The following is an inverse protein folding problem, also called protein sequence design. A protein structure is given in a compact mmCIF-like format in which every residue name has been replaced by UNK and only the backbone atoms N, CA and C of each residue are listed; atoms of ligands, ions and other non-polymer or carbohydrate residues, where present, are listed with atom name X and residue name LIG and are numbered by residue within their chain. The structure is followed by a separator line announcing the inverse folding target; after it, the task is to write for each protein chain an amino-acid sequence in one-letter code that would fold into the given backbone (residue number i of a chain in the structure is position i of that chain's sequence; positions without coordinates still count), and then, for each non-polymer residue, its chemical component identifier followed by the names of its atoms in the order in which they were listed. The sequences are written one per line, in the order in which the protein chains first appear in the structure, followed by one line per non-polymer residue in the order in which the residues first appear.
data_IF_972168578609
#
_entry.id   IF_972168578609
#
_cell.length_a   1.000
_cell.length_b   1.000
_cell.length_c   1.000
_cell.angle_alpha   90.00
_cell.angle_beta   90.00
_cell.angle_gamma   90.00
#
_symmetry.space_group_name_H-M   'P 1'
#
loop_
_entity.id
_entity.type
_entity.pdbx_description
1 polymer ?
#
# COMPACT_ATOMS: atom_id res chain seq x y z
N UNK A 1 25.80 53.88 -35.36
CA UNK A 1 26.12 53.50 -34.45
C UNK A 1 26.14 52.13 -33.78
N UNK A 2 27.00 51.13 -35.24
CA UNK A 2 27.31 49.67 -34.68
C UNK A 2 28.66 49.51 -35.19
N UNK A 3 29.66 49.40 -34.10
CA UNK A 3 30.84 48.99 -35.15
C UNK A 3 31.05 47.71 -35.44
N UNK A 4 31.19 47.08 -36.55
CA UNK A 4 31.56 46.24 -37.31
C UNK A 4 33.07 46.06 -36.96
N UNK A 5 33.41 44.37 -36.44
CA UNK A 5 34.85 43.97 -36.43
C UNK A 5 34.36 42.51 -37.07
N UNK A 6 33.91 42.31 -38.54
CA UNK A 6 34.27 41.34 -39.47
C UNK A 6 35.82 41.09 -39.96
N UNK A 7 36.84 40.83 -39.54
CA UNK A 7 37.59 40.88 -40.60
C UNK A 7 38.99 40.47 -39.95
N UNK A 8 39.62 39.30 -39.50
CA UNK A 8 40.82 38.58 -39.78
C UNK A 8 40.92 37.17 -39.18
N UNK A 9 39.97 36.34 -40.24
CA UNK A 9 40.47 34.57 -40.18
C UNK A 9 41.45 34.18 -41.61
N UNK A 10 41.18 35.46 -42.77
CA UNK A 10 41.70 35.04 -43.92
C UNK A 10 43.38 35.83 -43.51
N UNK A 11 44.31 35.00 -43.36
CA UNK A 11 45.46 35.19 -43.66
C UNK A 11 46.39 34.30 -42.84
N UNK A 12 46.45 33.15 -43.62
CA UNK A 12 47.73 32.40 -43.24
C UNK A 12 47.89 30.99 -44.11
N UNK A 13 48.32 31.10 -45.29
CA UNK A 13 48.68 30.09 -46.41
C UNK A 13 49.37 28.80 -45.56
N UNK A 14 49.13 27.67 -45.64
CA UNK A 14 49.39 26.63 -45.50
C UNK A 14 48.82 26.17 -46.43
N UNK A 15 50.07 25.26 -47.47
CA UNK A 15 50.05 24.20 -48.98
C UNK A 15 49.65 23.30 -47.91
N UNK A 16 48.58 22.39 -47.84
CA UNK A 16 48.48 21.06 -48.04
C UNK A 16 48.46 20.50 -49.85
N UNK A 17 49.30 19.50 -49.61
CA UNK A 17 48.70 19.10 -51.54
C UNK A 17 47.52 18.16 -51.43
N UNK A 18 46.81 18.63 -52.94
CA UNK A 18 45.81 18.43 -52.97
C UNK A 18 45.72 16.96 -53.22
N UNK A 19 44.17 16.20 -52.79
CA UNK A 19 43.42 14.70 -52.79
C UNK A 19 42.41 15.15 -52.27
N UNK A 20 41.36 15.25 -52.29
CA UNK A 20 39.86 14.99 -52.05
C UNK A 20 39.55 15.15 -50.73
N UNK A 21 38.60 15.54 -50.12
CA UNK A 21 37.27 16.06 -50.80
C UNK A 21 36.55 17.59 -49.28
N UNK A 22 36.02 18.42 -50.55
CA UNK A 22 34.99 19.53 -49.61
C UNK A 22 34.97 19.66 -48.23
N UNK A 23 35.07 20.54 -47.97
CA UNK A 23 34.76 21.82 -46.75
C UNK A 23 34.66 22.60 -47.21
N UNK A 24 33.23 22.97 -47.70
CA UNK A 24 32.45 24.04 -48.08
C UNK A 24 31.85 24.98 -46.87
N UNK A 25 32.35 26.17 -46.40
CA UNK A 25 31.46 26.76 -45.24
C UNK A 25 30.40 27.43 -45.89
N UNK A 26 29.16 26.82 -45.54
CA UNK A 26 28.19 27.05 -45.97
C UNK A 26 27.90 28.48 -44.38
N UNK A 27 27.62 29.64 -45.29
CA UNK A 27 27.20 30.83 -44.65
C UNK A 27 25.67 30.79 -44.67
N UNK A 28 24.71 30.89 -43.87
CA UNK A 28 23.36 30.74 -44.27
C UNK A 28 22.86 32.19 -43.89
N UNK A 29 21.91 33.28 -44.75
CA UNK A 29 21.99 35.09 -44.59
C UNK A 29 20.93 35.48 -43.91
N UNK A 30 21.06 36.85 -43.46
CA UNK A 30 20.31 37.77 -43.46
C UNK A 30 20.25 38.93 -44.49
N UNK A 31 18.71 39.31 -44.89
CA UNK A 31 18.60 40.21 -45.74
C UNK A 31 18.67 41.54 -45.47
N UNK A 32 19.15 42.89 -46.03
CA UNK A 32 18.75 44.00 -46.43
C UNK A 32 19.13 44.78 -47.31
N UNK A 33 18.12 45.97 -47.88
CA UNK A 33 18.10 46.60 -49.75
C UNK A 33 19.12 47.68 -49.36
N UNK A 34 19.51 48.14 -50.26
CA UNK A 34 19.78 49.37 -51.46
C UNK A 34 20.88 50.25 -51.10
N UNK A 35 21.65 51.11 -51.97
CA UNK A 35 21.98 52.17 -52.85
C UNK A 35 23.16 53.34 -52.14
N UNK A 36 23.90 52.93 -52.92
CA UNK A 36 24.40 54.86 -53.29
C UNK A 36 25.38 55.22 -52.60
N UNK A 37 26.61 55.54 -53.28
CA UNK A 37 27.60 56.47 -53.10
C UNK A 37 29.09 56.87 -52.75
N UNK A 38 30.00 56.98 -53.58
CA UNK A 38 31.61 57.08 -54.03
C UNK A 38 32.20 58.04 -53.48
N UNK A 39 33.27 57.98 -52.68
CA UNK A 39 34.51 58.85 -52.67
C UNK A 39 34.99 59.44 -51.36
N UNK A 40 36.15 59.94 -51.13
CA UNK A 40 37.62 59.62 -51.61
C UNK A 40 38.29 59.58 -50.14
N UNK A 41 39.23 58.75 -49.86
CA UNK A 41 39.99 58.60 -48.91
C UNK A 41 40.86 60.42 -48.21
N UNK A 42 41.44 60.17 -46.81
CA UNK A 42 43.13 60.98 -46.94
C UNK A 42 43.47 59.78 -46.21
N UNK A 43 44.76 60.15 -46.35
CA UNK A 43 45.97 59.60 -45.92
C UNK A 43 46.39 60.11 -45.12
N UNK A 44 47.37 58.96 -43.92
CA UNK A 44 48.21 59.57 -43.14
C UNK A 44 47.92 59.45 -41.67
N UNK A 45 48.37 58.44 -40.57
CA UNK A 45 49.20 58.92 -39.69
C UNK A 45 49.99 57.40 -38.98
N UNK A 46 51.20 57.07 -38.84
CA UNK A 46 52.40 56.88 -37.97
C UNK A 46 51.78 55.12 -37.89
N UNK A 47 52.59 54.56 -38.51
CA UNK A 47 53.28 53.46 -38.03
C UNK A 47 53.49 53.33 -36.41
N UNK A 48 53.16 52.02 -36.18
CA UNK A 48 53.25 51.41 -34.58
C UNK A 48 53.31 50.75 -34.66
N UNK A 49 54.92 49.78 -35.21
CA UNK A 49 54.96 48.26 -35.19
C UNK A 49 54.66 48.52 -33.62
N UNK A 50 53.79 47.37 -33.70
CA UNK A 50 53.53 46.43 -33.12
C UNK A 50 54.45 45.09 -32.92
N UNK A 51 55.12 45.29 -31.87
CA UNK A 51 56.25 43.74 -31.72
C UNK A 51 55.10 42.72 -31.13
N UNK A 52 55.00 41.69 -31.91
CA UNK A 52 54.12 41.04 -32.15
C UNK A 52 54.77 39.90 -31.03
N UNK A 53 53.39 40.30 -29.81
CA UNK A 53 53.38 39.70 -28.20
C UNK A 53 53.57 38.42 -28.64
N UNK A 54 55.08 37.68 -28.26
CA UNK A 54 54.85 36.30 -28.34
C UNK A 54 54.33 35.30 -27.25
N UNK A 55 54.30 34.25 -27.65
CA UNK A 55 53.41 33.63 -27.44
C UNK A 55 53.15 33.10 -25.92
N UNK A 56 52.31 33.82 -25.36
CA UNK A 56 52.27 33.60 -23.44
C UNK A 56 52.02 32.66 -23.16
N UNK A 57 52.92 32.00 -21.76
CA UNK A 57 52.42 30.74 -21.52
C UNK A 57 50.42 30.93 -20.72
N UNK A 58 49.70 29.92 -20.67
CA UNK A 58 49.10 30.08 -20.06
C UNK A 58 48.69 28.65 -19.43
N UNK A 59 48.22 28.57 -18.44
CA UNK A 59 47.41 27.59 -17.57
C UNK A 59 47.01 26.63 -18.17
N UNK A 60 46.93 25.27 -17.89
CA UNK A 60 45.71 24.32 -18.21
C UNK A 60 44.81 23.96 -17.49
N UNK A 61 44.17 24.87 -17.62
CA UNK A 61 42.28 25.35 -17.54
C UNK A 61 41.41 25.27 -18.48
N UNK A 62 40.37 24.88 -18.42
CA UNK A 62 39.04 25.47 -19.10
C UNK A 62 38.95 27.46 -19.19
N UNK A 63 39.33 27.83 -20.66
CA UNK A 63 39.55 29.16 -20.49
C UNK A 63 38.40 29.63 -20.66
N UNK A 64 37.89 30.39 -19.49
CA UNK A 64 36.73 30.78 -19.82
C UNK A 64 36.24 31.54 -20.75
N UNK A 65 36.51 33.12 -21.44
CA UNK A 65 36.11 33.59 -22.10
C UNK A 65 36.13 32.97 -23.81
N UNK A 66 34.92 32.86 -23.87
CA UNK A 66 34.81 31.96 -25.23
C UNK A 66 34.96 32.64 -26.44
N UNK A 67 35.32 33.78 -26.56
CA UNK A 67 36.27 34.00 -28.05
C UNK A 67 38.29 33.71 -28.19
N UNK A 68 38.90 34.08 -26.89
CA UNK A 68 39.66 33.31 -27.00
C UNK A 68 39.97 32.23 -26.69
N UNK A 69 38.62 30.91 -25.97
CA UNK A 69 38.60 29.46 -26.12
C UNK A 69 38.36 29.33 -27.87
N UNK A 70 37.63 29.66 -28.34
CA UNK A 70 37.61 29.45 -29.58
C UNK A 70 38.64 29.48 -30.95
N UNK A 71 39.40 30.69 -30.40
CA UNK A 71 40.90 31.15 -31.17
C UNK A 71 41.42 29.94 -30.92
N UNK A 72 41.63 29.77 -29.28
CA UNK A 72 42.52 28.91 -28.83
C UNK A 72 42.22 27.08 -29.19
N UNK A 73 40.91 26.77 -29.37
CA UNK A 73 40.31 25.59 -30.04
C UNK A 73 41.06 25.76 -31.37
N UNK A 74 40.54 26.34 -32.42
CA UNK A 74 40.97 26.51 -33.50
C UNK A 74 42.75 25.99 -33.94
N UNK A 75 43.34 27.26 -33.09
CA UNK A 75 44.56 26.35 -33.13
C UNK A 75 45.51 25.34 -32.96
N UNK A 76 45.17 25.11 -31.56
CA UNK A 76 45.52 23.64 -30.50
C UNK A 76 44.85 22.50 -31.74
N UNK A 77 44.00 22.53 -32.14
CA UNK A 77 43.10 21.21 -32.76
C UNK A 77 44.30 21.15 -34.43
N UNK A 78 44.31 22.45 -35.07
CA UNK A 78 44.94 22.71 -36.10
C UNK A 78 46.66 21.75 -35.71
N UNK A 79 47.16 22.57 -34.43
CA UNK A 79 48.15 21.96 -34.39
C UNK A 79 48.49 20.67 -34.44
N UNK A 80 47.29 20.12 -33.69
CA UNK A 80 47.38 18.45 -32.63
C UNK A 80 46.92 17.81 -34.15
N UNK A 81 46.45 18.33 -35.49
CA UNK A 81 46.15 17.72 -36.68
C UNK A 81 47.77 17.54 -37.43
N UNK A 82 48.11 18.33 -37.29
CA UNK A 82 49.59 18.55 -37.98
C UNK A 82 50.43 17.54 -37.06
N UNK A 83 50.78 17.79 -35.89
CA UNK A 83 50.92 16.47 -35.23
C UNK A 83 50.90 14.85 -35.53
N UNK A 84 49.68 15.24 -35.73
CA UNK A 84 49.05 13.46 -35.47
C UNK A 84 49.68 13.29 -37.32
N UNK A 85 49.65 13.68 -38.55
CA UNK A 85 50.45 14.09 -39.83
C UNK A 85 51.50 13.39 -39.58
N UNK A 86 52.05 14.53 -39.33
CA UNK A 86 53.48 14.01 -38.98
C UNK A 86 53.93 12.74 -38.56
N UNK A 87 53.72 12.63 -37.15
CA UNK A 87 53.53 11.08 -36.93
C UNK A 87 53.50 9.72 -37.74
N UNK A 88 51.86 9.61 -38.16
CA UNK A 88 51.77 9.17 -38.97
C UNK A 88 52.98 8.74 -40.47
N UNK A 89 53.40 9.66 -41.00
CA UNK A 89 53.85 9.93 -42.27
C UNK A 89 55.56 9.21 -41.93
N UNK A 90 56.36 9.91 -40.86
CA UNK A 90 57.71 9.71 -39.91
C UNK A 90 58.03 8.52 -39.46
N UNK A 91 57.01 7.87 -39.47
CA UNK A 91 56.83 6.56 -38.32
C UNK A 91 55.97 5.38 -38.51
N UNK A 92 55.13 5.57 -40.22
CA UNK A 92 54.21 4.47 -40.68
C UNK A 92 53.35 3.87 -39.62
N UNK A 93 52.85 5.02 -38.90
CA UNK A 93 52.14 4.51 -37.51
C UNK A 93 50.62 4.45 -37.88
N UNK A 94 49.68 3.72 -37.98
CA UNK A 94 48.04 3.85 -37.95
C UNK A 94 48.19 4.94 -36.82
N UNK A 95 47.38 6.28 -37.08
CA UNK A 95 47.13 7.28 -36.28
C UNK A 95 45.45 7.35 -36.73
N UNK A 96 44.24 7.40 -35.51
CA UNK A 96 43.11 8.51 -35.62
C UNK A 96 42.91 9.47 -34.94
N UNK A 97 42.66 10.74 -34.88
CA UNK A 97 41.96 11.70 -33.96
C UNK A 97 40.51 12.04 -34.46
N UNK A 98 39.93 12.24 -33.02
CA UNK A 98 38.73 12.59 -33.25
C UNK A 98 38.36 13.97 -31.98
N UNK A 99 37.90 14.52 -32.75
CA UNK A 99 37.80 16.40 -31.92
C UNK A 99 36.21 16.64 -31.87
N UNK A 100 35.25 16.73 -30.73
CA UNK A 100 33.86 16.98 -30.85
C UNK A 100 34.48 18.55 -30.41
N UNK A 101 33.94 19.55 -30.75
CA UNK A 101 33.98 21.36 -30.40
C UNK A 101 32.65 20.80 -29.47
N UNK A 102 32.84 22.17 -28.36
CA UNK A 102 31.50 22.11 -27.13
C UNK A 102 30.26 22.49 -27.92
N UNK A 103 30.28 22.65 -29.37
CA UNK A 103 29.03 23.08 -30.13
C UNK A 103 28.58 21.60 -30.66
N UNK A 104 28.95 20.92 -30.84
CA UNK A 104 28.70 19.19 -31.04
C UNK A 104 29.63 18.99 -32.84
N UNK A 105 30.35 19.91 -33.52
CA UNK A 105 30.71 20.08 -34.97
C UNK A 105 32.07 18.87 -34.34
N UNK A 106 32.19 18.04 -35.28
CA UNK A 106 33.33 16.83 -35.70
C UNK A 106 34.54 17.53 -36.30
N UNK A 107 35.46 17.16 -35.61
CA UNK A 107 37.10 17.59 -36.77
C UNK A 107 37.70 15.73 -36.69
N UNK A 108 38.17 15.52 -37.72
CA UNK A 108 38.94 14.20 -37.49
C UNK A 108 40.01 14.13 -38.39
N UNK A 109 40.63 12.98 -38.22
CA UNK A 109 42.07 12.93 -39.04
C UNK A 109 42.36 11.37 -38.88
N UNK A 110 42.46 10.61 -40.14
CA UNK A 110 43.13 9.33 -40.02
C UNK A 110 43.89 9.01 -41.70
N UNK A 111 45.14 8.57 -41.24
CA UNK A 111 46.01 8.14 -42.67
C UNK A 111 44.97 7.14 -42.92
N UNK A 112 44.24 6.37 -42.91
CA UNK A 112 43.37 5.43 -43.43
C UNK A 112 42.09 5.10 -42.88
N UNK A 113 41.56 4.98 -42.28
CA UNK A 113 39.57 5.27 -42.04
C UNK A 113 39.60 5.41 -40.51
N UNK A 114 39.10 6.18 -40.29
CA UNK A 114 38.47 6.36 -38.38
C UNK A 114 37.93 5.39 -37.91
N UNK A 115 37.27 4.52 -39.21
CA UNK A 115 36.06 3.65 -38.73
C UNK A 115 37.13 2.19 -38.89
N UNK A 116 38.14 1.93 -39.61
CA UNK A 116 39.25 0.66 -39.38
C UNK A 116 40.03 1.01 -38.86
N UNK A 117 40.47 1.92 -37.92
CA UNK A 117 41.45 2.74 -36.91
C UNK A 117 40.55 1.58 -35.40
N UNK A 118 39.05 2.30 -35.44
CA UNK A 118 38.44 1.90 -34.53
C UNK A 118 38.38 0.53 -34.19
N UNK A 119 37.32 -0.16 -34.98
CA UNK A 119 37.98 -1.58 -35.35
C UNK A 119 39.14 -2.61 -34.72
N UNK A 120 39.88 -1.48 -35.42
CA UNK A 120 41.35 -2.30 -35.18
C UNK A 120 41.87 -2.45 -33.64
N UNK A 121 41.10 -1.04 -33.08
CA UNK A 121 41.42 -0.81 -31.50
C UNK A 121 40.44 -2.00 -30.54
N UNK A 122 39.42 -2.19 -31.05
CA UNK A 122 38.17 -2.38 -30.60
C UNK A 122 38.86 -4.20 -30.69
N UNK A 123 38.98 -4.89 -31.37
CA UNK A 123 39.82 -5.87 -31.86
C UNK A 123 41.39 -6.24 -30.84
N UNK A 124 42.07 -5.54 -30.85
CA UNK A 124 43.24 -5.57 -30.00
C UNK A 124 43.12 -5.45 -28.39
N UNK A 125 42.04 -5.03 -28.23
CA UNK A 125 40.97 -4.67 -26.73
C UNK A 125 40.65 -6.33 -26.48
N UNK A 126 39.76 -6.68 -27.38
CA UNK A 126 39.39 -7.85 -27.47
C UNK A 126 40.17 -8.94 -27.05
N UNK A 127 41.48 -9.10 -27.61
CA UNK A 127 42.07 -9.92 -27.74
C UNK A 127 43.41 -9.91 -26.22
N UNK A 128 43.14 -9.20 -25.44
CA UNK A 128 44.13 -8.80 -24.33
C UNK A 128 42.92 -8.94 -23.21
N UNK A 129 41.64 -9.06 -23.34
CA UNK A 129 40.95 -9.39 -22.17
C UNK A 129 39.73 -9.86 -22.46
N UNK A 130 39.48 -11.39 -21.82
CA UNK A 130 38.31 -11.93 -21.64
C UNK A 130 36.86 -11.05 -20.67
N UNK A 131 36.59 -10.07 -21.81
CA UNK A 131 35.96 -8.89 -21.12
C UNK A 131 35.07 -8.42 -22.80
N UNK A 132 34.18 -9.31 -22.87
CA UNK A 132 33.15 -8.85 -23.78
C UNK A 132 32.60 -7.02 -23.55
N UNK A 133 32.60 -7.28 -24.52
CA UNK A 133 32.25 -5.61 -24.64
C UNK A 133 30.78 -5.71 -23.50
N UNK A 134 30.60 -4.01 -23.08
CA UNK A 134 29.37 -3.85 -22.41
C UNK A 134 28.13 -4.14 -22.56
N UNK A 135 27.77 -3.99 -23.96
CA UNK A 135 26.40 -4.68 -24.92
C UNK A 135 26.69 -6.14 -24.76
N UNK A 136 27.77 -7.20 -24.90
CA UNK A 136 27.83 -8.62 -24.56
C UNK A 136 27.68 -8.65 -22.78
N UNK A 137 28.22 -8.00 -22.36
CA UNK A 137 27.87 -8.72 -20.88
C UNK A 137 26.48 -8.18 -20.62
N UNK A 138 25.98 -7.11 -20.73
CA UNK A 138 24.58 -7.03 -20.95
C UNK A 138 23.80 -7.91 -21.13
N UNK A 139 23.95 -8.43 -22.52
CA UNK A 139 23.07 -9.80 -23.27
C UNK A 139 23.60 -10.76 -22.89
N UNK A 140 24.44 -11.02 -22.17
CA UNK A 140 25.03 -12.19 -21.75
C UNK A 140 24.14 -12.54 -20.18
N UNK A 141 23.87 -11.40 -19.42
CA UNK A 141 23.21 -11.11 -18.34
C UNK A 141 21.83 -11.45 -18.55
N UNK A 142 20.98 -10.60 -19.10
CA UNK A 142 19.40 -11.15 -19.51
C UNK A 142 19.78 -12.35 -20.14
N UNK A 143 20.21 -12.90 -21.01
CA UNK A 143 20.26 -14.19 -21.39
C UNK A 143 20.33 -15.41 -20.25
N UNK A 144 20.90 -15.26 -19.36
CA UNK A 144 21.36 -15.93 -17.98
C UNK A 144 20.23 -15.92 -16.82
N UNK A 145 19.73 -14.72 -17.35
CA UNK A 145 18.57 -14.29 -16.27
C UNK A 145 17.46 -15.16 -16.83
N UNK A 146 16.99 -14.74 -18.00
CA UNK A 146 15.94 -15.62 -19.13
C UNK A 146 16.26 -17.09 -19.04
N UNK A 147 17.35 -17.48 -18.84
CA UNK A 147 17.49 -18.77 -18.57
C UNK A 147 17.23 -19.39 -17.02
N UNK A 148 17.53 -18.80 -15.92
CA UNK A 148 17.47 -18.93 -14.84
C UNK A 148 15.81 -19.15 -14.64
N UNK A 149 14.76 -17.78 -14.73
CA UNK A 149 13.30 -18.08 -14.83
C UNK A 149 13.26 -18.73 -15.57
N UNK A 150 13.23 -19.30 -16.92
CA UNK A 150 12.70 -20.50 -17.72
C UNK A 150 12.92 -21.82 -16.72
N UNK A 151 13.95 -22.08 -15.91
CA UNK A 151 14.52 -23.33 -15.42
C UNK A 151 13.27 -23.05 -14.38
N UNK A 152 13.22 -21.70 -13.44
CA UNK A 152 12.01 -21.58 -12.14
C UNK A 152 10.98 -22.23 -12.88
N UNK A 153 10.18 -21.65 -13.87
CA UNK A 153 9.24 -21.78 -14.63
C UNK A 153 8.90 -23.37 -14.29
N UNK A 154 9.75 -23.49 -15.04
CA UNK A 154 9.22 -25.39 -15.73
C UNK A 154 9.51 -26.00 -14.05
N UNK A 155 10.58 -25.97 -12.81
CA UNK A 155 10.26 -26.29 -12.14
C UNK A 155 8.89 -26.74 -11.46
N UNK A 156 8.33 -25.23 -11.35
CA UNK A 156 7.33 -24.62 -10.66
C UNK A 156 5.94 -25.14 -11.48
N UNK A 157 5.39 -25.45 -12.96
CA UNK A 157 5.41 -26.32 -13.61
C UNK A 157 4.70 -27.70 -13.31
N UNK A 158 6.08 -28.54 -12.97
CA UNK A 158 6.39 -29.29 -12.95
C UNK A 158 5.99 -29.81 -11.56
N UNK A 159 6.27 -28.95 -10.46
CA UNK A 159 5.72 -29.56 -9.34
C UNK A 159 3.98 -28.68 -9.15
N UNK A 160 3.21 -28.20 -10.03
CA UNK A 160 2.15 -28.01 -10.22
C UNK A 160 1.17 -29.15 -10.98
N UNK A 161 2.01 -29.77 -11.84
CA UNK A 161 1.42 -31.26 -12.48
C UNK A 161 1.83 -32.18 -11.66
N UNK A 162 2.90 -32.19 -10.90
CA UNK A 162 3.02 -33.11 -10.13
C UNK A 162 2.24 -33.17 -8.69
N UNK A 163 1.25 -31.89 -8.46
CA UNK A 163 0.07 -32.20 -7.33
C UNK A 163 -1.07 -32.16 -7.76
N UNK A 164 -1.32 -31.53 -9.24
CA UNK A 164 -2.73 -31.91 -9.36
C UNK A 164 -3.24 -32.22 -10.39
N UNK A 165 -2.63 -32.72 -11.56
CA UNK A 165 -3.16 -33.15 -13.01
C UNK A 165 -2.51 -35.01 -13.19
N UNK A 166 -1.01 -35.27 -13.38
CA UNK A 166 -0.15 -36.73 -13.88
C UNK A 166 0.39 -36.94 -13.28
N UNK A 167 0.80 -36.81 -11.72
CA UNK A 167 1.18 -38.05 -10.93
C UNK A 167 0.78 -38.68 -10.00
N UNK A 168 -0.86 -39.04 -9.64
CA UNK A 168 -0.96 -39.28 -8.27
C UNK A 168 -0.99 -41.04 -9.21
N UNK A 169 -1.21 -41.58 -10.33
CA UNK A 169 -0.84 -42.59 -11.49
C UNK A 169 0.54 -43.35 -11.26
N UNK A 170 1.63 -42.17 -11.39
CA UNK A 170 3.08 -42.29 -11.51
C UNK A 170 3.72 -42.46 -10.18
N UNK A 171 3.14 -41.85 -9.28
CA UNK A 171 4.07 -41.76 -7.87
C UNK A 171 4.50 -43.34 -7.26
N UNK A 172 5.60 -42.81 -7.09
CA UNK A 172 6.20 -44.35 -6.19
C UNK A 172 4.80 -44.97 -4.88
N UNK A 173 4.99 -46.03 -4.58
CA UNK A 173 4.33 -45.98 -3.19
C UNK A 173 4.86 -45.61 -1.97
N UNK A 174 6.12 -45.18 -1.78
CA UNK A 174 7.08 -44.32 -1.12
C UNK A 174 6.12 -42.60 -1.01
N UNK A 175 6.24 -42.51 -2.26
CA UNK A 175 5.91 -41.36 -2.30
C UNK A 175 4.56 -40.52 -1.97
N UNK A 176 3.92 -41.65 -2.39
CA UNK A 176 2.14 -41.86 -2.12
C UNK A 176 2.27 -41.55 -0.62
N UNK A 177 2.87 -42.59 0.51
CA UNK A 177 2.90 -42.50 1.78
C UNK A 177 3.87 -41.39 2.62
N UNK A 178 4.38 -40.66 1.87
CA UNK A 178 5.08 -39.52 2.03
C UNK A 178 4.03 -38.53 2.10
N UNK A 179 3.03 -38.48 1.00
CA UNK A 179 2.12 -37.37 0.51
C UNK A 179 1.08 -37.86 1.59
N UNK A 180 0.70 -38.80 1.97
CA UNK A 180 -0.77 -39.25 2.87
C UNK A 180 0.18 -38.75 4.34
N UNK A 181 1.14 -38.73 4.91
CA UNK A 181 1.71 -38.55 6.53
C UNK A 181 1.92 -37.13 5.96
N UNK A 182 1.73 -36.40 5.15
CA UNK A 182 1.52 -34.95 4.83
C UNK A 182 0.05 -34.68 4.52
N UNK A 183 -0.74 -34.99 4.27
CA UNK A 183 -1.99 -34.67 4.39
C UNK A 183 -2.99 -34.96 5.80
N UNK A 184 -2.29 -35.87 6.53
CA UNK A 184 -2.56 -36.41 7.76
C UNK A 184 -2.12 -35.46 9.05
N UNK A 185 -0.94 -35.24 8.51
CA UNK A 185 -0.86 -33.84 9.54
C UNK A 185 -1.21 -32.54 9.31
N UNK A 186 -1.85 -32.29 7.64
CA UNK A 186 -2.54 -31.16 7.51
C UNK A 186 -3.77 -31.38 8.45
N UNK A 187 -4.88 -32.35 8.12
CA UNK A 187 -6.10 -32.67 8.79
C UNK A 187 -5.84 -32.63 10.07
N UNK A 188 -4.75 -33.14 10.73
CA UNK A 188 -4.68 -33.42 12.44
C UNK A 188 -4.83 -31.79 12.81
N UNK A 189 -4.02 -30.69 12.40
CA UNK A 189 -3.82 -29.63 12.58
C UNK A 189 -5.35 -28.70 12.45
N UNK A 190 -5.93 -29.06 11.58
CA UNK A 190 -7.46 -28.22 10.99
C UNK A 190 -8.32 -28.65 11.88
N UNK A 191 -8.33 -30.13 12.63
CA UNK A 191 -9.23 -30.71 13.33
C UNK A 191 -9.13 -29.94 15.18
N UNK A 192 -7.63 -29.96 15.46
CA UNK A 192 -7.04 -29.46 16.40
C UNK A 192 -7.75 -28.07 16.50
N UNK A 193 -7.39 -26.98 15.19
CA UNK A 193 -7.89 -26.04 15.51
C UNK A 193 -9.38 -25.96 15.91
N UNK A 194 -10.40 -26.39 15.02
CA UNK A 194 -11.55 -26.76 15.14
C UNK A 194 -11.74 -27.26 16.75
N UNK A 195 -11.40 -27.91 17.21
CA UNK A 195 -11.70 -28.36 18.63
C UNK A 195 -11.43 -27.22 19.43
N UNK A 196 -10.16 -26.79 18.92
CA UNK A 196 -9.94 -25.19 20.44
C UNK A 196 -11.00 -24.26 20.05
N UNK A 197 -11.57 -23.92 18.73
CA UNK A 197 -12.25 -23.16 18.84
C UNK A 197 -13.75 -23.35 19.27
N UNK A 198 -14.36 -24.87 19.23
CA UNK A 198 -15.51 -25.46 20.00
C UNK A 198 -15.42 -25.30 21.73
N UNK A 199 -14.06 -25.50 21.66
CA UNK A 199 -14.00 -25.58 23.51
C UNK A 199 -14.05 -24.53 23.90
N UNK A 200 -13.36 -23.20 23.53
CA UNK A 200 -14.03 -21.57 23.62
C UNK A 200 -15.39 -21.19 23.88
N UNK A 201 -15.97 -21.84 22.53
CA UNK A 201 -17.71 -21.46 22.05
C UNK A 201 -18.31 -21.96 23.82
N UNK A 202 -17.98 -23.74 23.86
CA UNK A 202 -18.58 -24.04 24.95
C UNK A 202 -18.09 -23.48 26.22
N UNK A 203 -17.01 -22.75 26.66
CA UNK A 203 -16.75 -22.20 27.88
C UNK A 203 -16.86 -20.81 27.92
N UNK A 204 -17.43 -19.68 26.90
CA UNK A 204 -17.87 -19.02 26.41
C UNK A 204 -19.91 -19.03 27.05
N UNK A 205 -20.38 -20.25 26.23
CA UNK A 205 -21.50 -20.18 26.62
C UNK A 205 -21.85 -20.87 27.98
N UNK A 206 -21.13 -21.71 28.71
CA UNK A 206 -20.93 -21.89 29.67
C UNK A 206 -21.41 -20.32 31.10
N UNK A 207 -20.15 -19.60 30.58
CA UNK A 207 -20.27 -18.71 31.76
C UNK A 207 -21.44 -17.76 31.57
N UNK A 208 -21.93 -17.59 30.10
CA UNK A 208 -23.01 -16.61 29.95
C UNK A 208 -24.21 -17.62 30.37
N UNK A 209 -24.28 -18.44 30.43
CA UNK A 209 -25.41 -19.31 31.29
C UNK A 209 -24.85 -19.32 32.94
N UNK A 210 -23.70 -19.56 33.09
CA UNK A 210 -23.73 -18.77 34.67
C UNK A 210 -24.42 -17.59 35.10
N UNK A 211 -23.62 -16.95 34.45
CA UNK A 211 -24.35 -15.30 34.58
C UNK A 211 -25.62 -15.55 35.15
N UNK A 212 -26.64 -15.69 33.88
CA UNK A 212 -27.92 -15.98 33.74
C UNK A 212 -28.34 -16.16 35.40
N UNK A 213 -27.83 -17.27 35.38
CA UNK A 213 -28.69 -18.35 36.57
C UNK A 213 -28.25 -17.89 37.97
N UNK A 214 -27.21 -17.19 37.93
CA UNK A 214 -26.91 -16.02 39.42
C UNK A 214 -27.80 -14.42 39.13
N UNK A 215 -28.10 -14.17 37.70
CA UNK A 215 -28.50 -12.83 37.84
C UNK A 215 -30.31 -13.55 38.44
N UNK A 216 -30.56 -14.56 37.67
CA UNK A 216 -32.13 -14.85 37.77
C UNK A 216 -32.21 -15.16 39.63
N UNK A 217 -30.98 -15.99 40.29
CA UNK A 217 -30.57 -16.64 41.79
C UNK A 217 -31.24 -15.07 42.41
N UNK A 218 -30.39 -13.74 42.25
CA UNK A 218 -29.88 -13.05 43.16
C UNK A 218 -31.70 -12.03 42.84
N UNK A 219 -32.50 -12.24 41.66
CA UNK A 219 -33.50 -11.50 41.67
C UNK A 219 -34.52 -12.11 42.75
N UNK A 220 -34.47 -13.60 42.50
CA UNK A 220 -35.67 -14.39 43.53
C UNK A 220 -35.22 -14.61 45.01
N UNK A 221 -34.28 -14.28 45.27
CA UNK A 221 -33.45 -13.87 46.39
C UNK A 221 -34.06 -12.13 47.48
N UNK A 222 -34.34 -11.28 46.27
CA UNK A 222 -34.84 -9.67 46.57
C UNK A 222 -36.48 -10.30 46.55
N UNK A 223 -36.67 -10.79 45.37
CA UNK A 223 -38.15 -11.48 45.51
C UNK A 223 -39.04 -11.38 46.94
N UNK A 224 -37.90 -12.89 47.38
CA UNK A 224 -38.75 -13.29 48.56
C UNK A 224 -38.37 -12.49 49.65
N UNK A 225 -37.29 -11.53 50.16
CA UNK A 225 -37.12 -10.74 50.76
C UNK A 225 -38.44 -9.75 51.03
N UNK A 226 -38.75 -9.19 49.62
CA UNK A 226 -39.78 -8.45 49.18
C UNK A 226 -41.22 -8.64 49.74
N UNK A 227 -41.73 -10.01 49.83
CA UNK A 227 -42.83 -10.76 50.13
C UNK A 227 -42.78 -10.90 51.52
N UNK A 228 -41.91 -10.88 52.17
CA UNK A 228 -41.72 -11.29 54.09
C UNK A 228 -41.41 -9.80 54.49
N UNK A 229 -41.00 -8.76 53.82
CA UNK A 229 -41.29 -7.56 54.53
C UNK A 229 -42.70 -7.25 54.48
N UNK A 230 -43.25 -7.13 53.00
CA UNK A 230 -45.06 -6.64 53.11
C UNK A 230 -45.73 -7.71 53.85
N UNK A 231 -45.34 -9.22 54.06
CA UNK A 231 -46.42 -9.79 54.97
C UNK A 231 -46.03 -9.69 56.26
N UNK A 232 -44.53 -8.81 56.94
CA UNK A 232 -44.39 -8.22 58.18
C UNK A 232 -45.40 -7.26 58.42
N UNK A 233 -45.69 -6.21 57.39
CA UNK A 233 -46.52 -4.99 57.72
C UNK A 233 -47.68 -5.35 57.14
N UNK A 234 -48.36 -5.68 56.84
CA UNK A 234 -49.66 -6.54 56.49
C UNK A 234 -49.90 -7.12 58.49
N UNK A 235 -49.64 -7.67 58.56
CA UNK A 235 -49.34 -8.38 59.92
C UNK A 235 -49.48 -7.27 61.50
N UNK A 236 -48.48 -6.11 60.81
CA UNK A 236 -48.61 -4.88 62.16
C UNK A 236 -49.87 -3.72 61.54
N UNK A 237 -50.21 -3.92 60.28
CA UNK A 237 -51.28 -3.06 60.08
C UNK A 237 -52.62 -4.05 60.60
N UNK A 238 -53.01 -5.08 60.66
CA UNK A 238 -54.06 -6.03 60.84
C UNK A 238 -54.13 -5.93 62.43
N UNK A 239 -52.92 -6.24 63.31
CA UNK A 239 -52.85 -5.61 64.36
C UNK A 239 -53.45 -4.41 65.04
N UNK A 240 -53.02 -3.04 64.63
CA UNK A 240 -53.70 -2.04 64.83
C UNK A 240 -54.83 -1.80 64.52
N UNK A 241 -55.32 -2.65 63.15
CA UNK A 241 -56.75 -2.66 62.74
C UNK A 241 -58.01 -3.32 63.93
N UNK A 242 -57.19 -4.42 64.50
CA UNK A 242 -58.02 -5.03 65.56
C UNK A 242 -57.95 -4.14 66.74
N UNK A 243 -56.81 -3.54 67.33
CA UNK A 243 -56.44 -2.65 68.11
C UNK A 243 -57.79 -1.21 68.32
N UNK A 244 -57.54 -0.85 67.13
CA UNK A 244 -58.61 0.33 66.72
C UNK A 244 -60.32 0.12 66.92
N UNK A 245 -60.59 -1.49 66.53
CA UNK A 245 -61.63 -1.74 66.21
C UNK A 245 -62.45 -2.38 67.85
N UNK A 246 -61.47 -2.05 68.82
CA UNK A 246 -61.51 -2.65 70.19
C UNK A 246 -61.68 -1.23 70.88
N UNK A 247 -60.91 -0.33 70.29
CA UNK A 247 -61.02 1.22 70.87
C UNK A 247 -62.56 1.71 70.90
N UNK A 248 -62.90 1.32 69.57
CA UNK A 248 -64.31 1.54 68.85
C UNK A 248 -65.42 1.44 69.88
N UNK A 249 -65.39 -0.09 70.08
CA UNK A 249 -66.37 -0.25 70.89
C UNK A 249 -66.39 -0.27 72.34
N UNK A 250 -65.27 0.01 72.63
CA UNK A 250 -65.18 0.57 74.00
C UNK A 250 -65.52 2.02 74.03
N UNK A 251 -65.25 2.81 73.53
CA UNK A 251 -65.94 4.60 73.50
C UNK A 251 -67.61 4.19 72.83
N UNK A 252 -68.06 3.67 71.89
CA UNK A 252 -69.40 3.16 71.85
C UNK A 252 -70.33 2.77 73.25
N UNK A 253 -69.69 1.85 73.95
CA UNK A 253 -70.02 1.71 75.57
C UNK A 253 -70.22 2.84 76.36
N UNK A 254 -69.22 3.75 75.97
CA UNK A 254 -68.97 5.04 76.97
C UNK A 254 -69.97 6.12 76.28
N UNK A 255 -70.46 5.75 74.95
CA UNK A 255 -71.72 7.02 74.31
C UNK A 255 -72.91 6.79 74.84
N UNK A 256 -73.49 6.05 75.63
CA UNK A 256 -74.71 5.91 75.65
C UNK A 256 -75.12 5.89 77.13
N UNK A 257 -75.76 7.33 76.65
CA UNK A 257 -77.07 7.62 77.61
C UNK A 257 -78.21 7.60 77.40
N UNK A 258 -79.19 7.16 78.14
CA UNK A 258 -80.73 7.13 77.97
C UNK A 258 -81.30 6.49 76.39
N UNK A 259 -81.66 5.93 76.15
CA UNK A 259 -83.14 6.08 75.47
C UNK A 259 -83.84 4.50 75.71
N UNK A 260 -85.07 4.52 75.78
CA UNK A 260 -86.07 3.40 75.82
C UNK A 260 -87.35 3.47 75.27
N UNK A 261 -87.51 2.33 74.46
CA UNK A 261 -88.93 2.23 73.76
C UNK A 261 -88.93 2.77 72.13
N UNK A 262 -88.78 1.56 71.67
CA UNK A 262 -90.01 1.92 71.08
C UNK A 262 -90.46 0.26 69.76
N UNK A 263 -91.40 -0.62 69.52
CA UNK A 263 -91.09 -1.51 68.59
C UNK A 263 -91.41 -1.16 67.47
N UNK A 264 -91.49 -2.53 66.42
CA UNK A 264 -91.78 -1.99 65.06
C UNK A 264 -90.92 -2.92 63.94
N UNK A 265 -91.38 -4.09 63.56
CA UNK A 265 -90.89 -4.21 61.98
C UNK A 265 -91.69 -3.86 60.56
N UNK A 266 -90.64 -3.64 59.79
CA UNK A 266 -90.70 -3.76 58.33
C UNK A 266 -89.50 -3.81 57.50
N UNK A 267 -89.16 -4.66 56.95
CA UNK A 267 -88.52 -4.55 55.58
C UNK A 267 -87.37 -3.75 54.90
N UNK A 268 -86.15 -3.96 54.83
CA UNK A 268 -85.38 -4.24 53.60
C UNK A 268 -83.81 -5.11 54.03
N UNK A 269 -83.54 -6.18 53.40
CA UNK A 269 -83.71 -6.71 52.50
C UNK A 269 -81.79 -5.84 52.06
N UNK A 270 -81.04 -7.06 51.89
CA UNK A 270 -79.63 -6.89 51.61
C UNK A 270 -78.56 -6.78 52.93
N UNK A 271 -78.23 -7.91 53.34
CA UNK A 271 -76.74 -8.11 53.78
C UNK A 271 -76.27 -9.45 54.47
N UNK A 272 -76.38 -10.32 53.57
CA UNK A 272 -76.59 -11.39 54.11
C UNK A 272 -75.56 -12.27 52.91
N UNK A 273 -75.06 -11.88 52.16
CA UNK A 273 -73.90 -13.34 51.40
C UNK A 273 -72.70 -12.80 50.96
N UNK A 274 -72.21 -12.67 52.26
CA UNK A 274 -70.42 -12.38 52.33
C UNK A 274 -70.18 -13.48 52.75
N UNK A 275 -69.25 -14.96 52.49
CA UNK A 275 -68.72 -16.16 52.90
C UNK A 275 -67.64 -15.73 53.55
N UNK A 276 -67.31 -16.10 54.65
CA UNK A 276 -65.65 -15.99 55.37
C UNK A 276 -64.75 -16.19 54.64
N UNK A 277 -64.19 -14.83 54.36
CA UNK A 277 -63.06 -14.83 53.32
C UNK A 277 -61.48 -15.73 53.78
N UNK A 278 -61.69 -16.79 53.58
CA UNK A 278 -61.03 -18.21 53.69
C UNK A 278 -59.49 -17.75 52.63
N UNK A 279 -58.52 -17.28 53.41
CA UNK A 279 -57.20 -17.01 52.54
C UNK A 279 -56.41 -17.85 52.46
N UNK A 280 -56.44 -18.96 52.57
CA UNK A 280 -56.53 -20.50 52.13
C UNK A 280 -57.21 -20.81 50.71
N UNK A 281 -58.27 -20.93 50.48
CA UNK A 281 -59.04 -21.49 48.76
C UNK A 281 -58.41 -20.65 48.20
N UNK A 282 -58.09 -18.86 48.17
CA UNK A 282 -57.87 -17.97 47.08
C UNK A 282 -56.47 -18.37 46.70
N UNK A 283 -55.37 -18.60 47.50
CA UNK A 283 -54.00 -19.21 46.86
C UNK A 283 -54.05 -20.54 46.41
N UNK A 284 -54.59 -21.06 46.87
CA UNK A 284 -54.84 -23.03 46.16
C UNK A 284 -55.31 -22.70 44.53
N UNK A 285 -56.62 -21.81 44.70
CA UNK A 285 -57.08 -22.05 43.16
C UNK A 285 -56.06 -20.99 41.90
N UNK A 286 -55.51 -20.11 42.37
CA UNK A 286 -54.51 -19.51 41.31
C UNK A 286 -53.21 -19.85 41.11
N UNK A 287 -52.65 -21.14 42.89
CA UNK A 287 -51.84 -22.02 41.96
C UNK A 287 -52.40 -22.95 40.76
N UNK A 288 -53.50 -23.77 40.97
CA UNK A 288 -54.10 -24.60 40.02
C UNK A 288 -54.15 -24.08 38.83
N UNK A 289 -54.40 -22.46 38.38
CA UNK A 289 -55.25 -21.81 37.40
C UNK A 289 -54.05 -21.66 36.80
N UNK A 290 -52.39 -21.16 37.50
CA UNK A 290 -51.32 -21.00 36.52
C UNK A 290 -50.58 -21.77 36.28
N UNK A 291 -50.60 -23.20 36.67
CA UNK A 291 -50.13 -24.81 36.18
C UNK A 291 -51.06 -25.09 35.04
N UNK A 292 -52.04 -24.80 35.14
CA UNK A 292 -52.91 -25.11 33.85
C UNK A 292 -52.54 -24.32 32.57
N UNK A 293 -52.30 -23.05 32.58
CA UNK A 293 -51.98 -22.47 31.57
C UNK A 293 -50.66 -22.47 31.37
N UNK A 294 -49.98 -22.60 31.96
CA UNK A 294 -48.12 -23.26 31.76
C UNK A 294 -48.33 -24.87 30.67
N UNK A 295 -48.80 -25.42 31.26
CA UNK A 295 -49.11 -26.75 30.41
C UNK A 295 -49.53 -26.68 28.93
N UNK A 296 -50.57 -25.87 28.37
CA UNK A 296 -50.58 -25.42 27.56
C UNK A 296 -50.06 -24.23 26.48
N UNK A 297 -49.22 -24.03 27.58
CA UNK A 297 -48.13 -22.86 26.69
C UNK A 297 -46.86 -23.81 25.98
N UNK A 298 -46.99 -25.05 27.05
CA UNK A 298 -45.81 -25.54 26.39
C UNK A 298 -46.20 -26.87 25.76
N UNK A 299 -47.30 -27.11 25.41
CA UNK A 299 -47.85 -28.13 24.16
C UNK A 299 -47.85 -27.63 22.73
N UNK A 300 -47.86 -26.49 22.93
CA UNK A 300 -48.13 -25.58 21.68
C UNK A 300 -46.55 -25.38 21.11
N UNK A 301 -45.63 -25.53 21.72
CA UNK A 301 -44.06 -25.40 21.05
C UNK A 301 -43.91 -26.72 20.62
N UNK A 302 -44.06 -27.86 20.63
CA UNK A 302 -43.59 -29.13 20.08
C UNK A 302 -43.89 -29.50 18.79
N UNK A 303 -44.47 -28.89 18.17
CA UNK A 303 -45.29 -28.87 16.71
C UNK A 303 -44.06 -29.35 15.65
N UNK A 304 -43.30 -29.73 15.06
CA UNK A 304 -42.46 -29.66 14.10
C UNK A 304 -42.84 -28.81 12.98
N UNK A 305 -42.53 -28.23 12.40
CA UNK A 305 -42.45 -27.40 11.33
C UNK A 305 -42.16 -28.17 10.13
N UNK A 306 -43.10 -28.96 9.21
CA UNK A 306 -42.79 -29.82 8.26
C UNK A 306 -42.06 -28.69 6.72
N UNK A 307 -40.92 -28.70 7.01
CA UNK A 307 -40.36 -27.87 5.16
C UNK A 307 -41.07 -28.46 4.35
N UNK A 308 -41.98 -27.59 3.57
CA UNK A 308 -42.84 -28.25 2.32
C UNK A 308 -41.42 -27.35 1.25
N UNK A 309 -40.72 -28.75 0.56
CA UNK A 309 -40.08 -28.45 -0.38
C UNK A 309 -40.74 -28.89 -1.99
N UNK A 310 -41.37 -28.32 -2.55
CA UNK A 310 -42.29 -28.28 -4.02
C UNK A 310 -42.45 -27.46 -4.45
#
# INVERSE_FOLDING_TARGET
MFPAFHANCLSWFCRLPSSQADLSCGASGVTANDHQLAAPAPEDSAVAGSEKMGRGRIEIKRIENTTNRQVTFCKRRNGLLKKAYELSVLCDAEVALIVFSSRGRLYEYSNNSVKATIERYKKANSDTSNSGTVAEVNAQYYQQESSKLRQQISSLQNSNRSLVRDSVSTMTLRDLKQLEGRLEKGIAKIRARKILDYVLLIYFFLGLVAHLTNNAFMQNELMYAEVEYMQKREMELHNDNIYLRSKVSENERGQQPMNMMASGSTSSEYDHMVPPYDSRNFLQANILQQQQQQQQHYSQQLQPTALQLG
#
